data_IF_385832651983
#
_entry.id   IF_385832651983
#
_cell.length_a   1.000
_cell.length_b   1.000
_cell.length_c   1.000
_cell.angle_alpha   90.00
_cell.angle_beta   90.00
_cell.angle_gamma   90.00
#
_symmetry.space_group_name_H-M   'P 1'
#
loop_
_entity.id
_entity.type
_entity.pdbx_description
1 polymer ?
#
# COMPACT_ATOMS: atom_id res chain seq x y z
N UNK A 1 -18.63 40.07 31.72
CA UNK A 1 -17.87 39.80 30.20
C UNK A 1 -17.20 41.14 30.69
N UNK A 2 -16.16 41.37 29.91
CA UNK A 2 -15.62 42.48 30.26
C UNK A 2 -15.74 43.52 29.09
N UNK A 3 -15.46 44.60 29.99
CA UNK A 3 -16.02 46.47 29.17
C UNK A 3 -15.39 46.40 27.79
N UNK A 4 -15.56 46.94 26.73
CA UNK A 4 -15.50 47.02 25.44
C UNK A 4 -13.97 47.77 25.51
N UNK A 5 -12.59 47.04 24.74
CA UNK A 5 -11.20 47.36 24.99
C UNK A 5 -10.98 47.22 23.17
N UNK A 6 -10.66 48.28 23.06
CA UNK A 6 -9.89 48.75 21.48
C UNK A 6 -8.80 47.76 20.95
N UNK A 7 -8.41 46.59 22.15
CA UNK A 7 -6.97 45.83 22.52
C UNK A 7 -7.52 44.25 22.12
N UNK A 8 -8.95 44.16 21.94
CA UNK A 8 -8.73 42.31 21.86
C UNK A 8 -8.89 41.88 20.82
N UNK A 9 -8.28 41.84 19.91
CA UNK A 9 -8.06 40.97 18.71
C UNK A 9 -7.11 40.19 18.52
N UNK A 10 -7.64 39.14 18.52
CA UNK A 10 -7.08 37.76 18.89
C UNK A 10 -6.88 37.06 17.21
N UNK A 11 -5.65 36.77 17.24
CA UNK A 11 -5.15 35.77 15.72
C UNK A 11 -4.98 34.47 16.06
N UNK A 12 -6.24 33.84 16.11
CA UNK A 12 -6.30 31.96 16.34
C UNK A 12 -5.37 31.33 15.74
N UNK A 13 -4.85 30.89 16.23
CA UNK A 13 -2.97 29.96 16.18
C UNK A 13 -3.51 28.97 16.92
N UNK A 14 -3.36 27.33 17.02
CA UNK A 14 -3.77 26.71 17.30
C UNK A 14 -3.14 25.17 16.47
N UNK A 15 -3.28 24.37 17.94
CA UNK A 15 -2.55 22.73 17.29
C UNK A 15 -4.17 21.80 17.61
N UNK A 16 -4.58 20.77 16.68
CA UNK A 16 -6.06 19.93 16.58
C UNK A 16 -5.38 18.80 17.23
N UNK A 17 -5.84 18.55 18.58
CA UNK A 17 -6.09 17.17 18.73
C UNK A 17 -7.06 16.22 19.13
N UNK A 18 -6.73 14.76 18.33
CA UNK A 18 -8.13 13.72 18.58
C UNK A 18 -7.85 12.63 18.81
N UNK A 19 -8.28 12.56 19.97
CA UNK A 19 -8.50 10.82 20.60
C UNK A 19 -9.43 9.98 20.17
N UNK A 20 -9.39 8.89 20.01
CA UNK A 20 -10.23 7.81 19.21
C UNK A 20 -10.58 6.81 20.68
N UNK A 21 -11.98 6.99 20.88
CA UNK A 21 -12.65 6.01 21.66
C UNK A 21 -12.48 4.66 21.33
N UNK A 22 -11.70 3.61 22.38
CA UNK A 22 -11.67 2.31 21.88
C UNK A 22 -13.15 1.79 22.00
N UNK A 23 -13.44 1.40 20.72
CA UNK A 23 -14.96 0.50 20.63
C UNK A 23 -15.32 -0.72 21.60
N UNK A 24 -14.57 -0.80 22.48
CA UNK A 24 -14.87 -2.09 23.18
C UNK A 24 -14.75 -1.64 24.72
N UNK A 25 -13.87 -1.10 24.82
CA UNK A 25 -13.94 -0.32 26.53
C UNK A 25 -14.38 0.88 26.80
N UNK A 26 -14.59 1.96 25.34
CA UNK A 26 -15.16 3.02 25.49
C UNK A 26 -13.73 4.05 26.16
N UNK A 27 -12.60 3.50 26.54
CA UNK A 27 -11.69 4.88 26.76
C UNK A 27 -11.05 5.24 25.96
N UNK A 28 -10.47 6.37 26.16
CA UNK A 28 -9.65 6.98 25.53
C UNK A 28 -8.47 6.43 25.00
N UNK A 29 -7.71 6.32 23.48
CA UNK A 29 -6.49 5.38 23.18
C UNK A 29 -5.25 6.18 23.17
N UNK A 30 -5.52 7.49 23.32
CA UNK A 30 -4.62 8.80 23.62
C UNK A 30 -4.78 9.87 22.59
N UNK A 31 -5.04 10.96 22.74
CA UNK A 31 -4.68 12.31 22.21
C UNK A 31 -3.25 12.20 21.00
N UNK A 32 -4.25 12.06 19.31
CA UNK A 32 -2.83 12.20 18.21
C UNK A 32 -3.45 13.83 17.71
N UNK A 33 -2.01 14.66 17.33
CA UNK A 33 -2.06 15.54 16.43
C UNK A 33 -2.39 15.61 15.32
N UNK A 34 -3.29 16.03 14.71
CA UNK A 34 -3.52 15.69 13.50
C UNK A 34 -3.18 16.54 12.16
N UNK A 35 -2.50 17.58 12.59
CA UNK A 35 -1.16 18.12 11.47
C UNK A 35 -1.97 19.81 11.16
N UNK A 36 -1.34 20.36 10.55
CA UNK A 36 -1.77 21.80 10.43
C UNK A 36 -3.52 21.56 9.82
N UNK A 37 -4.18 22.29 10.47
CA UNK A 37 -5.04 22.67 10.08
C UNK A 37 -6.09 24.06 9.66
N UNK A 38 -5.72 24.76 8.39
CA UNK A 38 -5.43 26.25 8.61
C UNK A 38 -6.95 26.48 8.62
N UNK A 39 -7.89 26.10 8.37
CA UNK A 39 -9.73 26.26 8.93
C UNK A 39 -9.61 24.97 10.36
N UNK A 40 -10.53 25.69 10.96
CA UNK A 40 -11.62 25.37 12.14
C UNK A 40 -12.51 26.56 12.44
N UNK A 41 -13.54 25.81 12.55
CA UNK A 41 -14.85 26.64 12.29
C UNK A 41 -15.81 25.25 13.74
N UNK A 42 -16.51 26.51 14.49
CA UNK A 42 -17.17 26.17 15.43
C UNK A 42 -19.06 26.57 15.31
N UNK A 43 -19.44 25.63 15.15
CA UNK A 43 -21.24 26.16 14.75
C UNK A 43 -22.45 25.60 15.77
N UNK A 44 -22.74 26.66 16.78
CA UNK A 44 -23.99 26.11 17.12
C UNK A 44 -25.29 26.22 16.76
N UNK A 45 -26.01 25.28 16.84
CA UNK A 45 -27.45 25.48 16.40
C UNK A 45 -28.10 24.94 17.18
N UNK A 46 -29.50 26.16 17.80
CA UNK A 46 -30.36 26.34 18.92
C UNK A 46 -32.07 25.49 18.02
N UNK A 47 -32.12 24.70 18.34
CA UNK A 47 -33.47 24.44 17.88
C UNK A 47 -34.51 25.26 19.52
N UNK A 48 -35.70 25.96 18.80
CA UNK A 48 -36.48 26.72 19.75
C UNK A 48 -37.90 26.12 19.82
N UNK A 49 -38.59 25.95 20.44
CA UNK A 49 -39.62 25.22 20.53
C UNK A 49 -40.45 27.00 21.36
N UNK A 50 -41.31 27.62 20.36
CA UNK A 50 -41.90 28.73 20.38
C UNK A 50 -43.67 28.92 20.73
N UNK A 51 -44.39 28.81 21.63
CA UNK A 51 -45.77 28.85 21.89
C UNK A 51 -46.60 29.67 21.86
N UNK A 52 -47.53 30.26 20.86
CA UNK A 52 -47.79 31.69 20.46
C UNK A 52 -49.43 31.29 21.59
N UNK A 53 -49.38 32.45 21.90
CA UNK A 53 -50.77 32.33 22.92
C UNK A 53 -52.39 32.94 21.68
N UNK A 54 -53.43 32.22 22.14
CA UNK A 54 -54.52 32.11 21.37
C UNK A 54 -55.47 32.97 21.51
N UNK A 55 -55.28 33.82 22.84
CA UNK A 55 -56.36 34.42 23.49
C UNK A 55 -56.30 35.95 23.33
N UNK A 56 -54.75 36.45 22.77
CA UNK A 56 -54.99 37.26 21.94
C UNK A 56 -55.16 37.87 20.90
N UNK A 57 -56.13 38.56 20.01
CA UNK A 57 -56.26 39.44 18.62
C UNK A 57 -54.43 39.37 18.07
N UNK A 58 -53.85 39.41 18.43
CA UNK A 58 -51.97 39.90 17.85
C UNK A 58 -51.31 38.51 18.53
N UNK A 59 -50.37 37.57 17.38
CA UNK A 59 -49.57 36.77 18.00
C UNK A 59 -48.82 36.79 18.29
N UNK A 60 -49.16 36.71 19.75
CA UNK A 60 -47.78 37.11 20.59
C UNK A 60 -47.49 35.72 21.30
N UNK A 61 -45.86 36.04 21.33
CA UNK A 61 -44.95 34.68 21.81
C UNK A 61 -45.52 34.60 23.26
N UNK A 62 -45.73 33.28 23.74
CA UNK A 62 -45.86 33.39 25.38
C UNK A 62 -45.00 32.23 25.72
N UNK A 63 -44.63 31.32 25.39
CA UNK A 63 -43.47 30.84 26.27
C UNK A 63 -42.25 30.25 24.82
N UNK A 64 -40.73 30.31 25.10
CA UNK A 64 -39.81 30.19 23.89
C UNK A 64 -38.91 28.94 24.74
N UNK A 65 -38.85 27.89 24.44
CA UNK A 65 -37.95 26.57 24.62
C UNK A 65 -36.86 26.57 24.48
N UNK A 66 -35.66 26.75 24.23
CA UNK A 66 -34.80 25.71 23.81
C UNK A 66 -34.86 24.37 23.62
N UNK A 67 -34.98 23.57 22.61
CA UNK A 67 -35.27 21.92 23.00
C UNK A 67 -34.11 20.88 22.68
N UNK A 68 -32.75 22.07 22.01
CA UNK A 68 -31.86 20.84 21.18
C UNK A 68 -30.55 22.11 20.97
N UNK A 69 -29.83 21.66 21.63
CA UNK A 69 -28.39 22.54 21.10
C UNK A 69 -27.41 21.63 20.64
N UNK A 70 -27.33 21.92 19.12
CA UNK A 70 -26.41 20.86 18.38
C UNK A 70 -25.16 21.85 18.21
N UNK A 71 -23.86 21.29 19.09
CA UNK A 71 -22.62 22.08 19.08
C UNK A 71 -21.73 21.09 17.75
N UNK A 72 -21.52 21.73 16.34
CA UNK A 72 -20.48 21.23 15.16
C UNK A 72 -19.21 21.70 15.07
N UNK A 73 -18.18 21.23 15.38
CA UNK A 73 -16.84 21.47 15.02
C UNK A 73 -16.84 21.37 13.67
N UNK A 74 -16.21 21.46 12.40
CA UNK A 74 -15.99 21.73 11.40
C UNK A 74 -14.00 22.45 10.79
N UNK A 75 -13.33 21.44 10.71
CA UNK A 75 -12.00 21.35 10.42
C UNK A 75 -11.59 20.97 9.43
N UNK A 76 -10.87 21.56 8.31
CA UNK A 76 -9.89 21.06 7.31
C UNK A 76 -8.72 20.71 7.44
N UNK A 77 -7.89 19.61 7.48
CA UNK A 77 -6.13 18.83 7.21
C UNK A 77 -5.56 19.34 5.89
N UNK A 78 -4.28 19.96 6.19
CA UNK A 78 -3.68 19.93 4.91
C UNK A 78 -2.90 18.74 4.79
N UNK A 79 -2.40 17.91 5.84
CA UNK A 79 -1.74 16.27 5.38
C UNK A 79 -2.39 15.40 5.42
N UNK A 80 -2.56 14.41 4.07
CA UNK A 80 -3.16 13.84 4.28
C UNK A 80 -2.41 12.39 4.33
N UNK A 81 -2.11 12.37 5.99
CA UNK A 81 -1.63 11.26 6.64
C UNK A 81 -2.66 10.03 6.26
N UNK A 82 -2.24 8.28 6.23
CA UNK A 82 -3.31 7.27 6.37
C UNK A 82 -4.40 7.55 7.51
N UNK A 83 -3.97 7.79 8.76
CA UNK A 83 -4.61 8.07 9.79
C UNK A 83 -6.08 8.87 9.88
N UNK A 84 -5.55 10.01 9.03
CA UNK A 84 -6.33 11.08 8.78
C UNK A 84 -7.64 11.00 8.12
N UNK A 85 -6.56 9.98 6.42
CA UNK A 85 -7.69 9.59 5.68
C UNK A 85 -8.84 8.31 6.30
N UNK A 86 -8.11 7.68 6.91
CA UNK A 86 -8.90 6.08 7.85
C UNK A 86 -9.87 7.10 8.49
N UNK A 87 -9.71 8.13 9.15
CA UNK A 87 -11.02 8.86 9.86
C UNK A 87 -11.67 9.77 9.03
N UNK A 88 -11.23 10.44 7.94
CA UNK A 88 -12.28 10.40 6.64
C UNK A 88 -13.24 9.57 6.14
N UNK A 89 -12.65 8.43 6.02
CA UNK A 89 -12.96 7.03 5.66
C UNK A 89 -14.25 6.20 6.43
N UNK A 90 -13.98 6.73 7.99
CA UNK A 90 -14.05 5.91 8.73
C UNK A 90 -13.88 4.44 8.24
N UNK A 91 -12.64 4.50 8.79
CA UNK A 91 -11.74 3.10 8.22
C UNK A 91 -10.60 3.00 9.32
N UNK A 92 -9.92 2.06 9.32
CA UNK A 92 -8.60 1.98 10.03
C UNK A 92 -7.42 1.84 9.19
N UNK A 93 -6.25 2.36 9.24
CA UNK A 93 -5.28 2.06 8.15
C UNK A 93 -4.17 0.70 8.84
N UNK A 94 -4.06 0.26 8.00
CA UNK A 94 -3.19 -1.35 8.48
C UNK A 94 -2.21 -1.64 7.77
N UNK A 95 -1.00 -1.95 7.79
CA UNK A 95 0.46 -2.24 7.83
C UNK A 95 0.37 -3.35 7.19
N UNK A 96 0.06 -3.91 5.74
CA UNK A 96 0.02 -5.31 5.28
C UNK A 96 1.26 -5.76 4.67
N UNK A 97 1.81 -6.37 4.65
CA UNK A 97 3.51 -7.07 4.44
C UNK A 97 2.57 -8.55 3.54
N UNK A 98 2.90 -8.62 2.52
CA UNK A 98 3.39 -9.36 1.71
C UNK A 98 4.20 -10.24 1.43
N UNK A 99 4.39 -11.77 1.73
CA UNK A 99 6.05 -12.25 1.42
C UNK A 99 6.02 -12.19 0.01
N UNK A 100 7.42 -12.30 -0.27
CA UNK A 100 7.63 -12.24 -1.99
C UNK A 100 7.19 -13.20 -2.45
N UNK A 101 6.95 -13.41 -4.10
CA UNK A 101 6.94 -14.94 -4.33
C UNK A 101 7.44 -14.99 -5.97
N UNK A 102 7.66 -15.83 -6.30
CA UNK A 102 8.66 -16.31 -7.37
C UNK A 102 8.20 -16.77 -8.54
N UNK A 103 6.53 -17.38 -8.28
CA UNK A 103 5.74 -18.20 -9.10
C UNK A 103 4.31 -18.21 -9.41
N UNK A 104 4.09 -16.64 -9.47
CA UNK A 104 2.84 -16.76 -9.86
C UNK A 104 2.00 -16.41 -11.43
N UNK A 105 1.51 -17.43 -11.34
CA UNK A 105 0.26 -17.62 -13.09
C UNK A 105 -0.92 -16.95 -12.70
N UNK A 106 -1.29 -16.09 -13.42
CA UNK A 106 -2.55 -15.83 -13.71
C UNK A 106 -3.30 -15.89 -14.91
N UNK A 107 -4.01 -16.21 -15.72
CA UNK A 107 -4.77 -16.41 -16.89
C UNK A 107 -5.98 -15.60 -16.76
N UNK A 108 -5.70 -14.52 -18.02
CA UNK A 108 -6.99 -13.88 -18.38
C UNK A 108 -7.59 -14.43 -19.49
N UNK A 109 -9.32 -14.18 -19.50
CA UNK A 109 -9.67 -14.59 -20.66
C UNK A 109 -10.72 -13.85 -21.29
N UNK A 110 -10.35 -13.57 -22.64
CA UNK A 110 -11.23 -12.36 -23.27
C UNK A 110 -10.84 -11.12 -22.73
N UNK A 111 -9.21 -10.92 -22.91
CA UNK A 111 -9.00 -9.46 -23.22
C UNK A 111 -9.08 -8.54 -24.14
N UNK A 112 -9.16 -7.52 -23.62
CA UNK A 112 -9.24 -6.27 -24.54
C UNK A 112 -7.87 -5.61 -24.87
N UNK A 113 -8.18 -5.02 -26.03
CA UNK A 113 -7.06 -3.83 -25.84
C UNK A 113 -7.02 -2.62 -25.37
N UNK A 114 -6.00 -2.07 -24.92
CA UNK A 114 -5.50 -0.62 -24.34
C UNK A 114 -6.78 -0.95 -22.83
N UNK A 115 -6.49 -1.94 -22.13
CA UNK A 115 -6.72 -1.97 -21.05
C UNK A 115 -5.85 -2.29 -19.63
N UNK A 116 -6.16 -1.72 -18.50
CA UNK A 116 -5.33 -2.22 -17.97
C UNK A 116 -6.17 -3.33 -16.70
N UNK A 117 -4.85 -4.67 -16.24
CA UNK A 117 -5.79 -5.27 -15.75
C UNK A 117 -4.51 -5.67 -14.51
N UNK A 118 -5.40 -5.83 -13.21
CA UNK A 118 -4.55 -6.00 -12.30
C UNK A 118 -4.29 -7.79 -12.14
N UNK A 119 -3.00 -7.60 -12.09
CA UNK A 119 -2.01 -8.97 -11.95
C UNK A 119 -2.29 -9.56 -10.24
N UNK A 120 -2.96 -9.00 -9.08
CA UNK A 120 -3.27 -9.63 -8.29
C UNK A 120 -2.20 -9.71 -7.24
N UNK A 121 -0.69 -9.39 -7.69
CA UNK A 121 0.43 -9.49 -6.75
C UNK A 121 1.54 -8.54 -6.48
N UNK A 122 1.47 -7.56 -5.48
CA UNK A 122 2.59 -6.88 -4.82
C UNK A 122 3.63 -6.88 -5.05
N UNK A 123 4.17 -7.83 -4.38
CA UNK A 123 5.21 -8.29 -4.35
C UNK A 123 6.25 -9.53 -4.86
N UNK A 124 6.57 -9.44 -5.86
CA UNK A 124 6.98 -10.29 -7.20
C UNK A 124 8.74 -10.04 -7.22
N UNK A 125 9.53 -11.50 -6.94
CA UNK A 125 10.79 -11.54 -6.68
C UNK A 125 11.50 -12.58 -7.63
N UNK A 126 12.57 -12.81 -7.76
CA UNK A 126 12.82 -13.91 -8.49
C UNK A 126 14.51 -14.06 -8.04
N UNK A 127 14.91 -15.44 -8.21
CA UNK A 127 15.74 -15.88 -7.75
C UNK A 127 16.91 -15.92 -8.94
N UNK A 128 18.26 -14.99 -7.99
CA UNK A 128 19.70 -15.19 -8.77
C UNK A 128 20.42 -16.05 -8.45
N UNK A 129 21.13 -17.03 -9.05
CA UNK A 129 22.04 -18.13 -9.31
C UNK A 129 23.21 -17.52 -10.24
N UNK A 130 24.31 -16.91 -9.71
CA UNK A 130 25.16 -16.94 -10.32
C UNK A 130 26.31 -18.47 -10.65
N UNK A 131 26.54 -18.80 -11.72
CA UNK A 131 27.47 -20.06 -12.10
C UNK A 131 28.84 -19.35 -12.67
N UNK A 132 29.96 -20.55 -12.48
CA UNK A 132 31.14 -20.41 -13.08
C UNK A 132 31.50 -21.85 -13.89
N UNK A 133 32.88 -21.60 -14.59
CA UNK A 133 33.38 -23.00 -15.21
C UNK A 133 32.43 -23.78 -15.70
N UNK A 134 31.76 -22.91 -16.88
CA UNK A 134 30.29 -23.72 -17.57
C UNK A 134 31.21 -24.33 -19.25
N UNK A 135 30.62 -25.36 -19.40
CA UNK A 135 31.12 -26.53 -20.05
C UNK A 135 30.26 -25.86 -21.84
N UNK A 136 29.24 -25.56 -21.45
CA UNK A 136 27.77 -25.28 -22.51
C UNK A 136 26.98 -24.16 -22.11
N UNK A 137 25.92 -23.80 -22.74
CA UNK A 137 25.34 -22.37 -22.57
C UNK A 137 23.95 -23.13 -22.06
N UNK A 138 23.99 -22.50 -20.48
CA UNK A 138 22.61 -23.19 -20.07
C UNK A 138 21.53 -22.46 -20.83
N UNK A 139 20.31 -23.57 -20.79
CA UNK A 139 18.93 -23.07 -21.44
C UNK A 139 17.96 -22.47 -21.04
N UNK A 140 17.18 -21.16 -21.75
CA UNK A 140 16.41 -20.57 -20.85
C UNK A 140 14.81 -21.95 -20.92
N UNK A 141 13.83 -21.79 -19.72
CA UNK A 141 12.97 -22.31 -19.63
C UNK A 141 13.52 -24.01 -19.28
N UNK A 142 14.80 -24.36 -18.80
CA UNK A 142 15.19 -25.63 -19.03
C UNK A 142 14.98 -25.54 -17.40
N UNK A 143 14.97 -27.02 -17.02
CA UNK A 143 15.20 -27.34 -15.43
C UNK A 143 16.90 -27.10 -15.38
N UNK A 144 17.20 -26.69 -14.15
CA UNK A 144 18.79 -26.45 -13.37
C UNK A 144 18.43 -27.39 -12.18
N UNK A 145 19.73 -28.18 -12.23
CA UNK A 145 19.47 -29.30 -11.36
C UNK A 145 20.93 -29.62 -11.04
N UNK A 146 21.57 -29.53 -9.73
CA UNK A 146 22.82 -29.96 -8.64
C UNK A 146 22.68 -31.24 -8.26
N UNK A 147 23.24 -31.25 -7.02
CA UNK A 147 23.43 -32.12 -5.82
C UNK A 147 22.20 -31.94 -4.91
N UNK A 148 21.45 -30.87 -5.07
CA UNK A 148 20.88 -29.96 -4.19
C UNK A 148 20.04 -29.51 -4.21
N UNK A 149 20.09 -28.73 -5.30
CA UNK A 149 19.60 -27.72 -5.45
C UNK A 149 18.90 -27.50 -6.78
N UNK A 150 17.00 -27.64 -6.73
CA UNK A 150 16.77 -27.74 -8.32
C UNK A 150 15.68 -26.12 -8.57
N UNK A 151 15.69 -25.38 -10.03
CA UNK A 151 14.84 -24.50 -10.17
C UNK A 151 14.46 -24.69 -11.66
N UNK A 152 14.02 -23.47 -11.93
CA UNK A 152 13.51 -23.21 -13.51
C UNK A 152 14.17 -22.81 -13.97
N UNK A 153 15.01 -21.99 -15.22
CA UNK A 153 15.79 -21.39 -15.65
C UNK A 153 14.60 -20.54 -16.23
N UNK A 154 14.49 -19.06 -15.89
CA UNK A 154 13.61 -18.19 -16.70
C UNK A 154 14.74 -17.35 -17.88
N UNK A 155 15.81 -16.64 -16.98
CA UNK A 155 16.11 -16.31 -17.91
C UNK A 155 17.75 -16.58 -17.74
N UNK A 156 19.08 -16.55 -18.96
CA UNK A 156 20.45 -16.70 -18.79
C UNK A 156 21.18 -15.37 -19.34
N UNK A 157 22.12 -14.81 -18.30
CA UNK A 157 23.16 -13.17 -18.76
C UNK A 157 24.38 -13.43 -18.13
N UNK A 158 24.86 -14.14 -19.34
CA UNK A 158 26.47 -14.24 -19.37
C UNK A 158 26.82 -15.09 -20.45
N UNK A 159 28.39 -15.55 -20.19
CA UNK A 159 28.75 -16.51 -21.01
C UNK A 159 28.53 -17.85 -20.77
N UNK A 160 29.47 -18.64 -21.85
CA UNK A 160 29.50 -20.30 -21.94
C UNK A 160 30.36 -20.76 -20.22
N UNK A 161 30.79 -19.58 -20.49
CA UNK A 161 32.17 -19.72 -18.85
C UNK A 161 31.13 -19.51 -17.42
N UNK A 162 31.15 -18.14 -17.46
CA UNK A 162 30.29 -17.63 -16.06
C UNK A 162 29.08 -16.85 -16.66
N UNK A 163 28.19 -16.89 -15.44
CA UNK A 163 26.99 -15.51 -16.07
C UNK A 163 26.23 -15.57 -14.54
N UNK A 164 24.85 -15.26 -14.39
CA UNK A 164 23.77 -15.06 -14.01
C UNK A 164 22.62 -15.98 -14.46
N UNK A 165 21.97 -16.86 -13.49
CA UNK A 165 20.72 -17.21 -14.23
C UNK A 165 19.98 -16.07 -13.22
N UNK A 166 18.60 -16.24 -13.43
CA UNK A 166 17.40 -15.86 -13.00
C UNK A 166 16.42 -17.32 -13.01
N UNK A 167 16.51 -17.73 -11.60
CA UNK A 167 15.48 -18.69 -11.96
C UNK A 167 14.57 -18.76 -11.13
N UNK A 168 13.37 -19.38 -11.02
CA UNK A 168 11.70 -19.30 -10.57
C UNK A 168 11.85 -21.41 -9.81
N UNK A 169 11.00 -21.34 -8.52
CA UNK A 169 10.47 -22.86 -7.55
C UNK A 169 11.50 -23.03 -6.82
N UNK A 170 12.85 -22.43 -6.71
CA UNK A 170 14.02 -23.06 -5.87
C UNK A 170 13.38 -23.87 -4.78
N UNK A 171 13.95 -25.32 -5.18
CA UNK A 171 13.36 -26.24 -4.20
C UNK A 171 14.75 -27.61 -3.69
N UNK A 172 15.28 -27.59 -3.12
CA UNK A 172 15.92 -27.03 -2.09
C UNK A 172 16.95 -26.31 -2.89
N UNK A 173 17.22 -25.07 -1.73
CA UNK A 173 18.24 -24.14 -2.25
C UNK A 173 19.88 -24.75 -2.82
N UNK A 174 20.09 -24.12 -3.44
CA UNK A 174 21.88 -24.68 -4.16
C UNK A 174 23.12 -23.84 -3.26
N UNK A 175 23.92 -24.70 -2.98
CA UNK A 175 25.34 -24.57 -2.71
C UNK A 175 26.35 -23.83 -3.15
N UNK A 176 27.25 -23.41 -2.84
CA UNK A 176 28.41 -23.18 -3.47
C UNK A 176 29.62 -23.72 -3.61
N UNK A 177 29.56 -23.85 -5.11
CA UNK A 177 30.56 -25.03 -5.76
C UNK A 177 30.32 -26.06 -5.88
N UNK A 178 28.75 -26.58 -5.81
CA UNK A 178 27.69 -27.47 -6.65
C UNK A 178 27.90 -27.49 -7.98
N UNK A 179 28.01 -28.95 -8.33
CA UNK A 179 27.60 -29.09 -10.22
C UNK A 179 26.72 -29.09 -10.35
N UNK A 180 25.70 -27.73 -11.49
CA UNK A 180 24.76 -27.76 -11.84
C UNK A 180 24.60 -28.37 -13.50
N UNK A 181 23.72 -28.92 -14.00
CA UNK A 181 24.01 -28.93 -14.92
C UNK A 181 22.08 -28.78 -15.54
N UNK A 182 21.53 -28.63 -16.78
CA UNK A 182 20.26 -28.31 -17.47
C UNK A 182 20.05 -29.42 -18.06
N UNK A 183 18.24 -29.41 -18.44
CA UNK A 183 17.63 -30.40 -18.73
C UNK A 183 17.44 -30.07 -20.63
N UNK A 184 18.50 -29.40 -20.87
CA UNK A 184 17.97 -28.63 -22.47
C UNK A 184 18.23 -29.76 -23.17
N UNK A 185 17.75 -29.16 -24.47
CA UNK A 185 18.16 -30.32 -25.71
C UNK A 185 19.94 -30.74 -26.14
N UNK A 186 20.70 -29.71 -25.84
CA UNK A 186 22.16 -29.92 -25.62
C UNK A 186 22.63 -29.58 -23.77
N UNK A 187 22.68 -30.68 -23.13
CA UNK A 187 22.92 -29.82 -21.97
C UNK A 187 23.89 -29.62 -21.22
N UNK A 188 23.69 -28.24 -20.70
CA UNK A 188 25.18 -27.26 -20.03
C UNK A 188 25.19 -27.91 -18.81
N UNK A 189 26.86 -27.80 -18.50
CA UNK A 189 27.26 -28.07 -16.88
C UNK A 189 28.03 -26.69 -16.47
N UNK A 190 27.98 -26.26 -15.14
CA UNK A 190 28.61 -25.18 -14.69
C UNK A 190 28.93 -25.59 -13.08
N UNK A 191 29.21 -24.49 -12.50
CA UNK A 191 29.35 -25.00 -11.12
C UNK A 191 28.49 -23.26 -10.38
N UNK A 192 28.29 -23.79 -9.08
CA UNK A 192 27.59 -22.44 -8.24
C UNK A 192 28.79 -21.35 -7.83
N UNK A 193 28.82 -20.31 -8.67
CA UNK A 193 30.08 -19.23 -8.27
C UNK A 193 29.50 -18.86 -6.47
N UNK A 194 28.10 -18.84 -6.27
CA UNK A 194 27.34 -18.88 -4.83
C UNK A 194 25.94 -18.99 -4.61
N UNK A 195 25.59 -18.90 -2.99
CA UNK A 195 24.39 -19.48 -3.37
C UNK A 195 23.34 -18.84 -3.60
N UNK A 196 22.43 -19.12 -3.98
CA UNK A 196 21.27 -18.21 -4.79
C UNK A 196 20.85 -16.65 -3.21
N UNK A 197 20.17 -15.99 -4.39
CA UNK A 197 19.36 -14.62 -4.06
C UNK A 197 18.56 -14.23 -4.28
N UNK A 198 17.12 -14.30 -3.27
CA UNK A 198 15.94 -13.23 -3.91
C UNK A 198 16.42 -12.62 -4.00
N UNK A 199 15.74 -11.64 -5.46
CA UNK A 199 15.67 -10.42 -5.18
C UNK A 199 14.19 -9.60 -5.82
N UNK A 200 13.97 -8.52 -5.06
CA UNK A 200 13.06 -7.98 -5.20
C UNK A 200 12.77 -6.52 -5.66
N UNK A 201 13.95 -6.05 -6.31
CA UNK A 201 14.54 -4.49 -6.85
C UNK A 201 14.71 -4.30 -8.35
N UNK A 202 15.21 -5.76 -8.70
CA UNK A 202 15.65 -5.72 -10.35
C UNK A 202 14.11 -6.48 -11.40
N UNK A 203 13.23 -6.36 -11.25
CA UNK A 203 11.42 -6.62 -11.92
C UNK A 203 11.22 -6.14 -12.69
N UNK A 204 11.59 -5.43 -13.59
CA UNK A 204 10.84 -5.10 -14.76
C UNK A 204 9.99 -6.42 -15.89
N UNK A 205 8.68 -6.12 -15.44
CA UNK A 205 7.55 -7.30 -16.27
C UNK A 205 7.56 -6.86 -17.57
N UNK A 206 8.14 -7.24 -18.44
CA UNK A 206 8.39 -6.93 -20.37
C UNK A 206 7.42 -8.19 -20.47
N UNK A 207 6.32 -8.09 -21.33
CA UNK A 207 6.13 -9.04 -22.41
C UNK A 207 6.81 -9.38 -23.78
N UNK A 208 7.35 -10.08 -23.52
CA UNK A 208 8.30 -10.88 -24.57
C UNK A 208 8.23 -11.45 -25.52
N UNK A 209 6.70 -11.79 -25.85
CA UNK A 209 6.29 -12.62 -26.61
C UNK A 209 6.17 -11.58 -28.19
N UNK A 210 5.90 -9.92 -27.62
CA UNK A 210 5.96 -9.17 -29.03
C UNK A 210 6.16 -7.87 -28.29
N UNK A 211 7.49 -7.16 -28.72
CA UNK A 211 7.95 -5.65 -28.22
C UNK A 211 6.76 -5.07 -29.01
N UNK A 212 6.22 -4.08 -27.75
CA UNK A 212 5.17 -3.17 -28.69
C UNK A 212 5.69 -2.19 -28.82
N UNK A 213 5.83 -1.80 -30.17
CA UNK A 213 6.15 -0.88 -30.87
C UNK A 213 6.55 -0.11 -29.94
N UNK A 214 6.93 0.96 -29.99
CA UNK A 214 6.72 2.48 -29.04
C UNK A 214 6.60 3.19 -29.82
N UNK A 215 5.67 4.11 -29.64
CA UNK A 215 4.97 5.44 -30.03
C UNK A 215 5.85 6.34 -29.63
#
# INVERSE_FOLDING_TARGET
>A
MGTPNTKNHTLGKGSVFLDKLDPNTGNPTGERHLGNAPALGFNMTLEMLEHFSSMEKIRSKDVKMVIEAAPKFTFTLDEPVADNLGLTFMGSAEDVTESANDARTKTFTGVNANRYYDLGVRNVGVWVLPYKNGTAILNEGATVSGAVGEGVILQVVGDVTSGTLYIKTVTPGFVLDEAITDDGGTPGAAECAAVESFDTAALDVFDTATPATKL
#
